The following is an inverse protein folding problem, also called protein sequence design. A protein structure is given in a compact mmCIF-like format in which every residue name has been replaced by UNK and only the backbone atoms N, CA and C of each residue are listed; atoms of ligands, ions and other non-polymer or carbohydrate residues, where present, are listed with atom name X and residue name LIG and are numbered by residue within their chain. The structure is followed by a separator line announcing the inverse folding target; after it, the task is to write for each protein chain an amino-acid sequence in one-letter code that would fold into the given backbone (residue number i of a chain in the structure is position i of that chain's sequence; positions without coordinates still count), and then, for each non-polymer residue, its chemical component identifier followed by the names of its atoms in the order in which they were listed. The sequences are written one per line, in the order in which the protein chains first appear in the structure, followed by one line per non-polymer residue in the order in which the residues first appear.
data_IF_962438110180
#
_entry.id   IF_962438110180
#
_cell.length_a   1.000
_cell.length_b   1.000
_cell.length_c   1.000
_cell.angle_alpha   90.00
_cell.angle_beta   90.00
_cell.angle_gamma   90.00
#
_symmetry.space_group_name_H-M   'P 1'
#
loop_
_entity.id
_entity.type
_entity.pdbx_description
1 polymer ?
#
# COMPACT_ATOMS: atom_id res chain seq x y z
N UNK A 1 -0.66 -24.81 5.18
CA UNK A 1 -1.89 -23.74 5.67
C UNK A 1 -0.78 -22.23 5.80
N UNK A 2 -1.35 -21.25 4.96
CA UNK A 2 -0.62 -20.44 5.43
C UNK A 2 -0.93 -19.66 6.67
N UNK A 3 0.54 -19.13 7.26
CA UNK A 3 0.35 -18.71 8.41
C UNK A 3 -0.50 -17.31 8.61
N UNK A 4 -0.53 -16.90 10.23
CA UNK A 4 -1.01 -15.99 10.25
C UNK A 4 0.14 -14.61 10.88
N UNK A 5 -0.40 -13.37 10.22
CA UNK A 5 0.05 -12.62 10.62
C UNK A 5 -0.36 -10.99 10.68
N UNK A 6 0.18 -10.09 11.61
CA UNK A 6 -0.05 -9.14 12.14
C UNK A 6 0.22 -7.79 11.37
N UNK A 7 -0.76 -6.87 10.74
CA UNK A 7 -0.50 -5.59 10.32
C UNK A 7 -1.11 -4.52 11.24
N UNK A 8 -0.05 -3.18 11.14
CA UNK A 8 -0.78 -1.87 12.20
C UNK A 8 -1.78 -0.96 11.28
N UNK A 9 -2.52 -1.54 10.30
CA UNK A 9 -3.14 -0.70 9.23
C UNK A 9 -4.02 0.23 9.90
N UNK A 10 -4.76 0.64 10.85
CA UNK A 10 -5.34 1.43 11.35
C UNK A 10 -4.16 2.57 11.78
N UNK A 11 -3.02 2.47 12.55
CA UNK A 11 -2.05 3.45 11.91
C UNK A 11 -1.29 3.58 11.49
N UNK A 12 -0.98 3.26 10.15
CA UNK A 12 -0.63 3.23 8.99
C UNK A 12 -1.66 4.58 8.27
N UNK A 13 -2.81 3.96 8.05
CA UNK A 13 -3.79 4.85 7.27
C UNK A 13 -3.74 6.28 8.19
N UNK A 14 -4.18 6.32 9.85
CA UNK A 14 -4.33 7.76 10.02
C UNK A 14 -2.97 8.53 9.95
N UNK A 15 -2.02 7.92 10.07
CA UNK A 15 -0.82 8.28 9.65
C UNK A 15 -0.67 9.33 8.38
N UNK A 16 -1.08 9.03 7.59
CA UNK A 16 -1.07 8.85 6.49
C UNK A 16 -2.13 9.86 5.90
N UNK A 17 -3.48 9.91 6.66
CA UNK A 17 -4.69 11.03 6.20
C UNK A 17 -3.90 12.13 7.22
N UNK A 18 -3.88 11.65 8.45
CA UNK A 18 -3.10 13.38 8.98
C UNK A 18 -2.56 14.05 8.21
N UNK A 19 -1.30 13.58 7.74
CA UNK A 19 -0.62 13.96 6.31
C UNK A 19 -1.44 14.66 5.45
N UNK A 20 -1.67 13.91 4.68
CA UNK A 20 -2.25 14.38 3.75
C UNK A 20 -4.00 15.48 3.76
N UNK A 21 -4.14 15.31 5.18
CA UNK A 21 -4.99 16.42 5.41
C UNK A 21 -4.18 18.00 5.80
N UNK A 22 -2.84 17.92 6.21
CA UNK A 22 -2.21 18.95 6.41
C UNK A 22 -1.29 19.72 5.06
N UNK A 23 -1.62 18.72 4.13
CA UNK A 23 -0.47 18.85 3.26
C UNK A 23 -1.57 19.52 1.57
N UNK A 24 -2.97 19.07 1.79
CA UNK A 24 -4.19 19.24 1.02
C UNK A 24 -4.31 18.23 0.05
N UNK A 25 -4.04 16.94 0.00
CA UNK A 25 -4.17 16.10 -0.47
C UNK A 25 -5.24 16.15 -1.37
N UNK A 26 -5.25 16.05 -3.00
CA UNK A 26 -6.36 15.43 -3.58
C UNK A 26 -7.08 13.80 -3.07
N UNK A 27 -8.39 14.26 -3.26
CA UNK A 27 -9.34 12.99 -3.03
C UNK A 27 -8.71 11.77 -4.16
N UNK A 28 -8.07 12.00 -5.49
CA UNK A 28 -7.70 11.15 -6.26
C UNK A 28 -6.53 10.63 -5.85
N UNK A 29 -5.46 11.49 -5.05
CA UNK A 29 -4.39 10.95 -4.42
C UNK A 29 -4.60 9.83 -3.58
N UNK A 30 -5.75 10.28 -2.41
CA UNK A 30 -6.31 9.36 -1.46
C UNK A 30 -6.34 7.96 -2.21
N UNK A 31 -7.86 8.46 -3.17
CA UNK A 31 -7.95 6.44 -3.73
C UNK A 31 -6.72 5.85 -4.29
N UNK A 32 -5.78 6.87 -5.00
CA UNK A 32 -4.12 6.66 -5.37
C UNK A 32 -3.45 5.45 -4.18
N UNK A 33 -3.45 6.20 -3.41
CA UNK A 33 -2.76 5.61 -2.01
C UNK A 33 -3.26 4.57 -1.44
N UNK A 34 -4.69 4.64 -1.53
CA UNK A 34 -5.89 3.08 -1.06
C UNK A 34 -5.75 2.45 -1.93
N UNK A 35 -5.45 2.12 -3.32
CA UNK A 35 -5.02 1.03 -4.23
C UNK A 35 -3.91 0.70 -4.06
N UNK A 36 -2.80 1.63 -4.00
CA UNK A 36 -1.28 0.95 -3.56
C UNK A 36 -0.80 0.33 -2.14
N UNK A 37 -2.04 0.34 -1.14
CA UNK A 37 -2.06 -0.09 -0.17
C UNK A 37 -2.52 -1.51 -0.19
N UNK A 38 -3.61 -1.71 -0.73
CA UNK A 38 -3.93 -2.65 -1.50
C UNK A 38 -3.23 -3.99 -1.68
N UNK A 39 -2.64 -2.96 -2.77
CA UNK A 39 -1.50 -4.13 -3.74
C UNK A 39 -0.53 -4.31 -2.78
N UNK A 40 0.04 -3.75 -2.17
CA UNK A 40 1.18 -3.75 -1.19
C UNK A 40 0.86 -5.11 0.13
N UNK A 41 -0.39 -4.69 0.68
CA UNK A 41 -0.78 -5.92 1.89
C UNK A 41 -0.80 -7.22 0.76
N UNK A 42 -1.45 -7.05 -0.66
CA UNK A 42 -1.42 -8.80 -1.18
C UNK A 42 0.19 -9.27 -1.70
N UNK A 43 0.76 -8.13 -2.44
CA UNK A 43 2.45 -8.61 -2.30
C UNK A 43 2.89 -8.86 -1.15
N UNK A 44 2.79 -8.64 0.09
CA UNK A 44 3.14 -9.30 1.40
C UNK A 44 2.72 -9.99 1.80
N UNK A 45 1.21 -10.51 1.79
CA UNK A 45 0.74 -11.71 2.03
C UNK A 45 1.12 -12.90 1.53
N UNK A 46 1.25 -12.48 -0.01
CA UNK A 46 1.76 -13.77 -1.04
C UNK A 46 3.53 -14.08 -1.54
N UNK A 47 4.28 -12.96 -0.50
CA UNK A 47 5.85 -13.30 -1.17
C UNK A 47 6.05 -13.80 0.80
N UNK A 48 5.45 -13.69 1.56
CA UNK A 48 5.66 -14.39 3.00
C UNK A 48 4.88 -15.61 2.89
N UNK A 49 3.83 -15.82 2.45
CA UNK A 49 2.90 -16.82 2.49
C UNK A 49 1.68 -17.04 3.66
N UNK A 50 1.22 -15.67 4.22
CA UNK A 50 0.78 -15.27 5.01
C UNK A 50 -0.15 -15.09 4.80
N UNK A 51 -1.62 -15.05 5.80
CA UNK A 51 -2.67 -14.10 5.58
C UNK A 51 -2.65 -12.67 6.97
N UNK A 52 -2.60 -11.97 6.50
CA UNK A 52 -2.58 -10.60 7.06
C UNK A 52 -3.92 -9.92 7.99
N UNK A 53 -4.26 -10.19 9.17
CA UNK A 53 -5.01 -9.50 10.18
C UNK A 53 -4.46 -8.07 10.54
N UNK A 54 -5.47 -7.49 11.18
CA UNK A 54 -4.75 -6.00 11.48
C UNK A 54 -4.72 -6.67 13.36
N UNK A 55 -3.34 -6.03 13.16
CA UNK A 55 -2.35 -6.46 14.50
C UNK A 55 -3.44 -7.04 16.10
N UNK A 56 -4.56 -6.13 16.36
CA UNK A 56 -5.11 -6.02 17.82
C UNK A 56 -6.08 -7.61 17.29
N UNK A 57 -6.13 -8.18 16.49
CA UNK A 57 -7.23 -9.51 15.83
C UNK A 57 -6.19 -10.73 16.17
N UNK A 58 -4.81 -10.77 16.02
CA UNK A 58 -3.91 -11.71 15.81
C UNK A 58 -3.59 -11.96 17.36
N UNK A 59 -2.83 -13.06 17.89
CA UNK A 59 -2.81 -13.97 18.84
C UNK A 59 -1.07 -12.77 19.11
N UNK A 60 -1.03 -12.98 20.59
CA UNK A 60 0.43 -12.22 20.82
C UNK A 60 1.61 -13.28 20.39
N UNK A 61 2.68 -12.37 19.81
CA UNK A 61 4.03 -13.20 19.22
C UNK A 61 3.74 -13.30 18.12
N UNK A 62 2.61 -13.40 17.13
CA UNK A 62 2.22 -13.67 15.97
C UNK A 62 3.03 -12.39 14.80
N UNK A 63 3.93 -12.71 14.30
CA UNK A 63 4.58 -11.69 12.89
C UNK A 63 4.45 -10.52 12.80
N UNK A 64 5.16 -9.22 13.22
CA UNK A 64 4.38 -8.45 12.59
C UNK A 64 5.06 -7.69 11.12
N UNK A 65 4.31 -7.90 10.15
CA UNK A 65 4.36 -7.30 8.79
C UNK A 65 3.80 -5.86 8.46
N UNK A 66 3.81 -5.16 9.27
CA UNK A 66 4.23 -3.53 9.16
C UNK A 66 4.88 -3.08 8.39
N UNK A 67 6.62 -3.18 8.83
CA UNK A 67 7.77 -2.95 8.24
C UNK A 67 7.64 -3.18 6.51
N UNK A 68 7.12 -4.21 6.69
CA UNK A 68 7.36 -4.82 5.08
C UNK A 68 6.10 -4.54 4.05
N UNK A 69 4.85 -4.15 4.58
CA UNK A 69 3.86 -3.31 3.74
C UNK A 69 4.34 -1.91 3.82
N UNK A 70 4.77 -1.28 4.82
CA UNK A 70 5.18 0.64 4.39
C UNK A 70 6.37 0.26 3.34
N UNK A 71 7.81 -0.76 3.31
CA UNK A 71 8.35 -0.99 2.35
C UNK A 71 7.79 -0.84 0.93
N UNK A 72 7.24 -2.00 0.64
CA UNK A 72 6.36 -2.32 -0.70
C UNK A 72 5.19 -1.45 -0.95
N UNK A 73 4.59 -0.42 -0.06
CA UNK A 73 3.42 0.50 -0.60
C UNK A 73 4.49 1.86 -0.93
N UNK A 74 5.68 2.12 -0.43
CA UNK A 74 6.65 3.15 -0.81
C UNK A 74 7.06 2.98 -2.32
N UNK A 75 7.58 1.34 -2.33
CA UNK A 75 7.99 1.03 -3.44
C UNK A 75 6.72 0.87 -4.83
N UNK A 76 6.00 0.74 -4.15
CA UNK A 76 4.59 0.70 -5.24
C UNK A 76 4.50 2.66 -5.68
N UNK A 77 4.53 3.54 -4.77
CA UNK A 77 4.26 4.70 -4.80
C UNK A 77 5.28 5.37 -5.69
N UNK A 78 6.51 4.88 -5.01
CA UNK A 78 7.79 5.34 -5.97
C UNK A 78 7.79 4.77 -7.53
N UNK A 79 7.42 3.79 -8.01
CA UNK A 79 7.44 3.13 -9.00
C UNK A 79 5.93 3.22 -9.53
N UNK A 80 4.74 4.05 -9.43
CA UNK A 80 3.32 3.94 -9.93
C UNK A 80 3.77 5.95 -10.34
N UNK A 81 4.74 6.38 -10.76
CA UNK A 81 5.47 7.08 -11.51
C UNK A 81 5.39 7.07 -13.30
N UNK A 82 5.72 5.93 -13.38
CA UNK A 82 5.45 5.79 -14.65
C UNK A 82 3.98 5.56 -15.64
N UNK A 83 3.24 6.26 -15.15
CA UNK A 83 2.12 5.86 -16.28
C UNK A 83 2.25 5.84 -17.70
N UNK A 84 1.64 5.08 -18.94
CA UNK A 84 2.20 5.16 -20.14
C UNK A 84 2.26 6.21 -20.76
N UNK A 85 3.11 7.37 -21.00
CA UNK A 85 2.93 8.41 -21.86
C UNK A 85 4.00 7.84 -23.10
N UNK A 86 2.95 6.99 -23.69
CA UNK A 86 3.79 6.46 -25.40
C UNK A 86 2.26 6.25 -25.80
N UNK A 87 1.47 7.06 -27.00
CA UNK A 87 0.84 6.98 -27.38
C UNK A 87 0.16 8.18 -28.26
N UNK A 88 0.80 8.91 -28.98
CA UNK A 88 -0.19 9.85 -29.55
C UNK A 88 1.00 10.56 -30.45
N UNK A 89 0.91 11.04 -31.78
CA UNK A 89 0.56 10.25 -33.13
C UNK A 89 1.62 10.79 -34.17
N UNK A 90 2.16 10.04 -34.93
CA UNK A 90 2.31 10.36 -36.10
C UNK A 90 1.25 10.88 -36.84
N UNK A 91 0.80 12.03 -37.32
CA UNK A 91 -0.02 12.41 -38.58
C UNK A 91 0.65 13.97 -39.10
N UNK A 92 1.87 13.70 -39.89
CA UNK A 92 2.04 14.98 -41.27
C UNK A 92 1.26 14.54 -41.78
N UNK A 93 0.65 15.76 -42.35
CA UNK A 93 0.60 15.89 -44.37
C UNK A 93 1.57 16.26 -44.73
#
# INVERSE_FOLDING_TARGET
PPGIAGVRLAEMTAAWTTRAAAEGVSAEAVRAWGAALETALDRVARDHGVVLLPARAVAAGAPDMTPQVEAMLTAILAGGGSGPSSISGGERP
#
